data_IF_590165760637
#
_entry.id   IF_590165760637
#
_cell.length_a   1.000
_cell.length_b   1.000
_cell.length_c   1.000
_cell.angle_alpha   90.00
_cell.angle_beta   90.00
_cell.angle_gamma   90.00
#
_symmetry.space_group_name_H-M   'P 1'
#
loop_
_entity.id
_entity.type
_entity.pdbx_description
1 polymer ?
#
# COMPACT_ATOMS: atom_id res chain seq x y z
N UNK A 1 -6.76 21.54 -4.34
CA UNK A 1 -7.58 20.69 -3.54
C UNK A 1 -8.33 19.26 -3.71
N UNK A 2 -7.24 18.53 -3.39
CA UNK A 2 -7.90 17.27 -3.80
C UNK A 2 -9.60 16.95 -3.41
N UNK A 3 -9.88 16.41 -4.63
CA UNK A 3 -11.53 15.97 -4.13
C UNK A 3 -11.69 14.49 -3.60
N UNK A 4 -11.26 14.52 -2.78
CA UNK A 4 -11.24 13.14 -1.50
C UNK A 4 -12.99 12.47 -2.07
N UNK A 5 -12.68 10.95 -2.08
CA UNK A 5 -14.22 10.46 -2.41
C UNK A 5 -14.66 10.14 -0.77
N UNK A 6 -15.92 9.90 -0.66
CA UNK A 6 -16.56 9.29 0.93
C UNK A 6 -15.96 8.60 1.92
N UNK A 7 -15.16 7.21 0.82
CA UNK A 7 -14.31 5.83 1.78
C UNK A 7 -12.94 6.83 1.87
N UNK A 8 -12.30 7.67 1.27
CA UNK A 8 -11.28 8.67 1.78
C UNK A 8 -11.21 9.29 2.51
N UNK A 9 -12.35 9.75 2.86
CA UNK A 9 -12.45 10.75 4.12
C UNK A 9 -13.27 10.09 5.19
N UNK A 10 -13.64 8.80 5.01
CA UNK A 10 -14.13 8.10 6.37
C UNK A 10 -12.78 7.36 6.40
N UNK A 11 -11.76 6.76 5.77
CA UNK A 11 -10.60 5.90 6.01
C UNK A 11 -9.57 7.24 7.31
N UNK A 12 -9.73 8.47 6.06
CA UNK A 12 -8.36 9.60 7.24
C UNK A 12 -9.72 9.61 8.56
N UNK A 13 -10.70 10.06 8.95
CA UNK A 13 -11.37 10.14 10.07
C UNK A 13 -11.41 8.58 11.03
N UNK A 14 -10.91 7.62 11.15
CA UNK A 14 -10.54 6.18 11.48
C UNK A 14 -8.81 6.61 12.40
N UNK A 15 -8.80 6.01 13.45
CA UNK A 15 -7.89 6.23 14.77
C UNK A 15 -6.90 5.37 13.52
N UNK A 16 -5.46 6.33 13.86
CA UNK A 16 -3.86 6.31 13.02
C UNK A 16 -3.82 4.15 12.92
N UNK A 17 -4.09 3.52 14.23
CA UNK A 17 -3.63 2.08 14.16
C UNK A 17 -4.55 1.48 13.53
N UNK A 18 -6.22 1.72 13.60
CA UNK A 18 -6.65 1.25 12.24
C UNK A 18 -6.26 1.64 10.94
N UNK A 19 -6.20 2.45 10.49
CA UNK A 19 -5.64 3.42 8.88
C UNK A 19 -3.94 2.42 8.58
N UNK A 20 -3.53 2.43 9.79
CA UNK A 20 -2.16 1.36 9.48
C UNK A 20 -2.14 0.00 9.62
N UNK A 21 -2.97 -0.63 10.08
CA UNK A 21 -3.52 -2.03 10.23
C UNK A 21 -4.30 -2.27 8.94
N UNK A 22 -5.18 -1.18 8.28
CA UNK A 22 -6.08 -1.77 6.74
C UNK A 22 -4.73 -1.51 5.83
N UNK A 23 -3.52 -0.21 6.02
CA UNK A 23 -2.42 -0.83 5.05
C UNK A 23 -1.70 -1.46 4.86
N UNK A 24 -1.97 -2.64 6.09
CA UNK A 24 -1.14 -3.36 6.47
C UNK A 24 -1.73 -4.87 5.99
N UNK A 25 -2.96 -4.54 5.84
CA UNK A 25 -3.89 -5.78 5.19
C UNK A 25 -3.92 -5.81 3.75
N UNK A 26 -3.93 -4.24 3.05
CA UNK A 26 -3.77 -4.33 1.72
C UNK A 26 -2.51 -4.53 1.07
N UNK A 27 -1.39 -4.31 1.94
CA UNK A 27 -0.03 -5.10 1.75
C UNK A 27 -0.06 -6.41 1.18
N UNK A 28 -0.96 -7.27 2.86
CA UNK A 28 -0.60 -8.65 2.65
C UNK A 28 -1.47 -9.11 1.35
N UNK A 29 -2.56 -8.79 1.03
CA UNK A 29 -3.64 -8.88 0.16
C UNK A 29 -2.87 -8.62 -1.31
N UNK A 30 -2.02 -8.20 -1.48
CA UNK A 30 -0.99 -7.41 -2.60
C UNK A 30 -0.32 -8.71 -2.69
N UNK A 31 0.51 -8.93 -1.32
CA UNK A 31 1.39 -9.90 -1.38
C UNK A 31 1.13 -11.17 -2.12
N UNK A 32 -0.21 -11.71 -1.18
CA UNK A 32 -0.89 -13.23 -1.32
C UNK A 32 -1.32 -13.08 -3.18
N UNK A 33 -2.05 -12.42 -3.85
CA UNK A 33 -2.66 -12.13 -5.01
C UNK A 33 -1.90 -12.29 -6.38
N UNK A 34 -0.55 -11.15 -6.03
CA UNK A 34 0.47 -11.33 -7.00
C UNK A 34 1.25 -13.00 -7.65
N UNK A 35 0.99 -13.80 -6.71
CA UNK A 35 1.94 -14.87 -6.97
C UNK A 35 0.85 -15.53 -8.31
N UNK A 36 0.02 -15.22 -8.97
CA UNK A 36 -1.46 -15.50 -9.28
C UNK A 36 -1.89 -14.76 -10.61
N UNK A 37 -1.15 -14.85 -11.71
CA UNK A 37 -1.25 -13.29 -13.38
C UNK A 37 -2.66 -13.25 -13.52
N UNK A 38 -4.05 -13.97 -13.00
CA UNK A 38 -5.10 -13.90 -13.36
C UNK A 38 -5.64 -12.45 -12.08
N UNK A 39 -5.09 -12.34 -11.65
CA UNK A 39 -5.30 -10.93 -9.98
C UNK A 39 -4.78 -9.87 -10.69
N UNK A 40 -4.60 -9.50 -11.68
CA UNK A 40 -3.69 -8.44 -11.97
C UNK A 40 -4.50 -6.99 -12.00
N UNK A 41 -5.91 -6.91 -12.48
CA UNK A 41 -6.90 -5.78 -11.83
C UNK A 41 -7.07 -6.04 -10.70
N UNK A 42 -7.26 -6.80 -10.05
CA UNK A 42 -7.25 -6.99 -8.13
C UNK A 42 -6.42 -6.51 -7.40
N UNK A 43 -4.68 -6.42 -7.96
CA UNK A 43 -3.60 -6.13 -7.20
C UNK A 43 -3.48 -5.06 -7.83
N UNK A 44 -4.16 -3.81 -9.18
CA UNK A 44 -3.73 -2.74 -9.15
C UNK A 44 -4.76 -1.76 -8.21
N UNK A 45 -6.29 -2.61 -8.52
CA UNK A 45 -6.92 -1.26 -7.63
C UNK A 45 -6.50 -1.29 -5.81
N UNK A 46 -6.02 -2.59 -5.63
CA UNK A 46 -5.00 -2.44 -4.72
C UNK A 46 -4.00 -1.12 -4.35
N UNK A 47 -3.08 -1.32 -5.47
CA UNK A 47 -2.56 -0.72 -5.50
C UNK A 47 -2.54 1.20 -5.60
N UNK A 48 -3.91 1.14 -6.00
CA UNK A 48 -4.35 2.68 -6.13
C UNK A 48 -4.98 2.91 -5.24
N UNK A 49 -5.74 2.55 -4.24
CA UNK A 49 -6.37 2.72 -3.16
C UNK A 49 -4.85 2.83 -1.62
N UNK A 50 -4.04 2.02 -2.03
CA UNK A 50 -2.85 1.94 -0.85
C UNK A 50 -2.31 3.14 -1.23
N UNK A 51 -1.81 4.08 -2.47
CA UNK A 51 -1.15 4.97 -2.14
C UNK A 51 -1.53 6.57 -2.01
N UNK A 52 -3.21 6.33 -1.79
CA UNK A 52 -4.09 7.32 -1.20
C UNK A 52 -4.08 7.40 0.39
N UNK A 53 -4.22 6.07 0.86
CA UNK A 53 -3.80 5.60 2.40
C UNK A 53 -2.72 6.22 2.60
N UNK A 54 -2.05 5.94 2.18
CA UNK A 54 -0.49 6.14 2.47
C UNK A 54 -0.34 7.67 2.77
N UNK A 55 -1.20 8.57 1.81
CA UNK A 55 -0.83 9.77 1.55
C UNK A 55 -1.63 10.41 3.01
N UNK A 56 -2.83 10.03 3.01
CA UNK A 56 -3.77 10.30 4.08
C UNK A 56 -3.56 10.04 5.46
N UNK A 57 -2.25 8.90 5.72
CA UNK A 57 -1.66 8.07 6.82
C UNK A 57 -0.63 9.19 7.39
N UNK A 58 0.33 9.81 6.34
CA UNK A 58 1.50 10.05 6.34
C UNK A 58 1.51 11.26 7.50
N UNK A 59 0.48 12.11 7.33
CA UNK A 59 -0.11 13.36 7.94
C UNK A 59 0.06 13.43 9.25
N UNK A 60 -0.61 12.08 9.96
CA UNK A 60 -0.48 12.15 11.64
C UNK A 60 0.73 11.36 12.45
N UNK A 61 1.97 11.26 11.33
CA UNK A 61 3.19 10.75 11.97
C UNK A 61 4.41 11.61 11.68
N UNK A 62 5.40 10.90 12.87
CA UNK A 62 6.69 11.47 12.91
C UNK A 62 7.24 11.77 11.36
N UNK A 63 8.46 12.69 11.41
CA UNK A 63 9.13 12.54 10.27
C UNK A 63 9.57 11.26 9.43
N UNK A 64 10.34 10.63 10.36
CA UNK A 64 10.84 9.16 9.54
C UNK A 64 9.90 8.00 9.25
N UNK A 65 8.87 8.16 10.08
CA UNK A 65 7.39 6.73 9.63
C UNK A 65 6.87 7.77 8.26
N UNK A 66 6.83 8.86 8.84
CA UNK A 66 6.07 9.67 7.34
C UNK A 66 6.93 9.10 5.89
N UNK A 67 8.39 10.00 5.57
CA UNK A 67 9.42 9.62 4.80
C UNK A 67 9.24 7.94 4.30
N UNK A 68 8.77 6.82 5.18
CA UNK A 68 9.13 5.74 4.90
C UNK A 68 7.89 5.36 4.39
N UNK A 69 6.42 5.94 4.25
CA UNK A 69 5.44 5.74 3.94
C UNK A 69 5.33 6.50 2.17
N UNK A 70 6.29 7.81 2.66
CA UNK A 70 6.38 8.61 1.26
C UNK A 70 7.23 7.57 0.25
N UNK A 71 8.26 6.59 0.91
CA UNK A 71 8.72 5.61 -0.54
C UNK A 71 7.83 4.59 -0.89
N UNK A 72 7.06 3.95 0.34
CA UNK A 72 6.18 2.68 -0.21
C UNK A 72 5.42 3.42 -1.46
N UNK A 73 4.67 4.70 -1.12
CA UNK A 73 3.83 5.53 -2.31
C UNK A 73 4.71 6.18 -3.73
N UNK A 74 5.95 6.40 -3.55
CA UNK A 74 6.79 6.33 -4.42
C UNK A 74 6.77 5.04 -5.39
N UNK A 75 6.93 3.93 -4.73
CA UNK A 75 7.46 2.47 -5.66
C UNK A 75 5.99 2.52 -6.39
N UNK A 76 4.92 2.56 -5.36
CA UNK A 76 3.38 1.60 -5.44
C UNK A 76 2.89 2.63 -7.12
N UNK A 77 3.20 4.44 -7.24
CA UNK A 77 3.03 5.07 -8.32
C UNK A 77 3.83 4.63 -9.41
N UNK A 78 5.10 3.77 -9.29
CA UNK A 78 6.30 3.48 -10.36
C UNK A 78 5.23 2.73 -11.07
N UNK A 79 4.59 1.21 -10.12
CA UNK A 79 4.35 0.25 -10.80
C UNK A 79 3.02 0.77 -11.67
N UNK A 80 2.07 1.64 -10.52
CA UNK A 80 0.83 2.05 -11.37
C UNK A 80 1.09 2.57 -12.58
N UNK A 81 1.60 3.71 -12.79
CA UNK A 81 1.97 4.57 -14.16
C UNK A 81 2.47 3.50 -15.08
N UNK A 82 3.39 1.99 -14.76
CA UNK A 82 4.12 1.06 -15.73
C UNK A 82 3.29 -0.21 -15.59
N UNK A 83 2.05 -0.55 -15.48
CA UNK A 83 1.62 -1.18 -14.54
C UNK A 83 1.60 -2.13 -15.32
N UNK A 84 0.92 -2.43 -17.17
CA UNK A 84 1.45 -3.90 -18.23
C UNK A 84 2.77 -4.04 -17.91
N UNK A 85 3.67 -3.16 -18.09
CA UNK A 85 5.01 -3.97 -17.97
C UNK A 85 5.87 -4.45 -16.90
N UNK A 86 5.02 -3.55 -15.73
CA UNK A 86 5.23 -4.27 -14.05
C UNK A 86 4.59 -5.65 -13.77
N UNK A 87 3.56 -5.89 -14.01
CA UNK A 87 3.01 -7.29 -13.82
C UNK A 87 3.35 -8.39 -15.55
N UNK A 88 3.81 -7.81 -15.77
CA UNK A 88 4.01 -8.96 -17.02
C UNK A 88 5.02 -10.43 -17.23
N UNK A 89 5.61 -10.01 -16.23
CA UNK A 89 6.52 -11.47 -15.65
C UNK A 89 6.03 -12.24 -14.32
N UNK A 90 6.37 -13.22 -14.20
CA UNK A 90 6.84 -13.88 -13.12
C UNK A 90 7.79 -13.08 -12.14
N UNK A 91 8.96 -12.56 -12.80
CA UNK A 91 9.50 -12.40 -11.96
C UNK A 91 9.29 -10.84 -11.11
N UNK A 92 8.58 -9.98 -12.11
CA UNK A 92 8.52 -8.59 -11.55
C UNK A 92 7.02 -8.93 -10.46
N UNK A 93 5.80 -10.30 -10.77
CA UNK A 93 4.75 -9.97 -9.71
C UNK A 93 5.61 -10.74 -8.50
N UNK A 94 6.69 -11.81 -8.15
CA UNK A 94 7.04 -12.03 -7.52
C UNK A 94 7.92 -10.95 -6.41
N UNK A 95 8.50 -9.53 -7.41
CA UNK A 95 9.05 -8.90 -6.84
C UNK A 95 8.15 -7.92 -5.98
N UNK A 96 6.35 -8.03 -6.98
CA UNK A 96 5.74 -7.06 -5.99
C UNK A 96 5.09 -7.63 -4.68
N UNK A 97 4.89 -9.03 -4.62
CA UNK A 97 4.72 -10.28 -3.53
C UNK A 97 5.95 -9.71 -2.49
N UNK A 98 7.09 -9.84 -2.69
CA UNK A 98 7.98 -9.95 -1.84
C UNK A 98 8.02 -8.60 -0.89
N UNK A 99 7.84 -7.41 -1.98
CA UNK A 99 7.98 -6.00 -1.20
C UNK A 99 7.12 -5.76 -0.69
N UNK A 100 5.38 -5.90 -0.95
CA UNK A 100 4.14 -5.80 -0.51
C UNK A 100 4.46 -6.73 1.40
N UNK A 101 5.03 -7.84 1.34
CA UNK A 101 5.17 -8.73 2.54
C UNK A 101 6.06 -8.01 3.47
N UNK A 102 7.32 -7.56 3.20
CA UNK A 102 7.94 -6.53 3.65
C UNK A 102 7.67 -4.79 3.96
N UNK A 103 6.67 -4.36 3.26
CA UNK A 103 6.23 -3.25 3.30
C UNK A 103 4.75 -3.61 4.62
N UNK A 104 3.95 -4.61 4.34
CA UNK A 104 3.20 -5.24 5.66
C UNK A 104 3.67 -5.11 7.29
N UNK A 105 4.71 -5.55 6.77
CA UNK A 105 5.60 -5.98 8.51
C UNK A 105 5.97 -4.71 9.27
N UNK A 106 6.35 -3.69 8.12
CA UNK A 106 6.91 -2.35 8.30
C UNK A 106 6.26 -1.61 8.47
N UNK A 107 4.79 -1.59 8.41
CA UNK A 107 3.83 -0.87 8.53
C UNK A 107 3.01 -1.25 10.19
N UNK A 108 3.57 -2.54 10.24
CA UNK A 108 2.65 -2.82 11.98
C UNK A 108 3.81 -2.51 12.67
N UNK A 109 4.70 -2.83 12.25
CA UNK A 109 6.21 -2.29 12.86
C UNK A 109 5.58 -0.62 13.69
N UNK A 110 5.75 0.11 12.48
CA UNK A 110 5.35 1.77 13.01
C UNK A 110 3.95 1.89 13.74
N UNK A 111 2.82 0.80 13.43
CA UNK A 111 1.67 0.79 14.40
C UNK A 111 2.06 0.31 15.79
N UNK A 112 3.66 -0.07 16.27
CA UNK A 112 3.72 -0.84 17.63
C UNK A 112 3.40 -1.96 17.80
N UNK A 113 2.81 -2.54 16.96
CA UNK A 113 1.86 -3.95 16.76
C UNK A 113 3.22 -5.10 16.41
N UNK A 114 3.35 -5.31 17.25
CA UNK A 114 4.75 -6.42 17.35
C UNK A 114 4.13 -7.90 17.40
N UNK A 115 3.98 -8.75 16.38
CA UNK A 115 3.28 -9.75 16.91
C UNK A 115 4.36 -11.09 16.90
#
# INVERSE_FOLDING_TARGET
MNNWTVEQIAFRCERLSVRLERLAQNFLQMASLSVDEVNGEAVLEIVRESKVFLELTAIDLDVDSAFELAQMQRQLSRWHIHWWSTWASDSSRLEISTLSQTWANRIREIAGVLV
#
